data_IF_081855207893
#
_entry.id   IF_081855207893
#
_cell.length_a   1.000
_cell.length_b   1.000
_cell.length_c   1.000
_cell.angle_alpha   90.00
_cell.angle_beta   90.00
_cell.angle_gamma   90.00
#
_symmetry.space_group_name_H-M   'P 1'
#
loop_
_entity.id
_entity.type
_entity.pdbx_description
1 polymer ?
#
# COMPACT_ATOMS: atom_id res chain seq x y z
N UNK A 1 -0.46 7.30 15.90
CA UNK A 1 -0.50 6.30 17.37
C UNK A 1 0.76 6.78 17.93
N UNK A 2 0.87 6.79 19.32
CA UNK A 2 1.79 7.59 20.16
C UNK A 2 2.13 6.32 21.10
N UNK A 3 3.97 6.59 21.32
CA UNK A 3 4.40 5.43 22.47
C UNK A 3 4.75 6.27 23.39
N UNK A 4 4.69 5.90 24.70
CA UNK A 4 4.77 6.89 25.76
C UNK A 4 5.89 6.31 26.53
N UNK A 5 6.45 5.22 26.07
CA UNK A 5 7.79 4.66 26.40
C UNK A 5 8.97 5.31 25.90
N UNK A 6 8.56 4.93 24.43
CA UNK A 6 10.01 5.75 23.20
C UNK A 6 9.58 7.29 23.09
N UNK A 7 8.70 7.92 23.73
CA UNK A 7 8.22 9.44 23.27
C UNK A 7 8.52 9.29 21.85
N UNK A 8 8.13 8.91 20.85
CA UNK A 8 7.80 8.62 19.67
C UNK A 8 6.01 8.81 19.26
N UNK A 9 6.20 9.44 17.51
CA UNK A 9 4.68 9.84 17.16
C UNK A 9 4.80 8.46 15.77
N UNK A 10 4.37 7.68 15.42
CA UNK A 10 4.14 6.82 14.26
C UNK A 10 2.74 6.85 13.29
N UNK A 11 3.23 7.70 12.41
CA UNK A 11 2.40 8.34 11.49
C UNK A 11 2.14 6.90 10.11
N UNK A 12 0.85 6.71 9.53
CA UNK A 12 0.93 5.84 8.26
C UNK A 12 0.54 7.04 7.13
N UNK A 13 1.35 6.52 6.51
CA UNK A 13 0.85 7.57 5.09
C UNK A 13 0.06 7.12 3.99
N UNK A 14 -0.68 7.86 3.32
CA UNK A 14 -1.37 7.17 2.10
C UNK A 14 -0.59 6.64 0.88
N UNK A 15 -1.18 6.87 -0.27
CA UNK A 15 -0.70 6.39 -1.53
C UNK A 15 -0.19 8.02 -2.48
N UNK A 16 0.21 7.62 -3.55
CA UNK A 16 0.63 8.91 -4.06
C UNK A 16 -0.74 9.57 -5.05
N UNK A 17 -0.53 11.13 -5.60
CA UNK A 17 -1.29 11.46 -6.38
C UNK A 17 -0.40 12.13 -7.49
N UNK A 18 -0.92 11.83 -9.14
CA UNK A 18 -1.58 10.72 -9.09
C UNK A 18 -1.40 9.97 -8.79
N UNK A 19 -1.99 8.63 -8.72
CA UNK A 19 -1.46 6.78 -8.21
C UNK A 19 -0.68 6.62 -8.80
N UNK A 20 -1.08 6.27 -10.50
CA UNK A 20 -0.19 5.97 -11.22
C UNK A 20 1.41 6.55 -11.47
N UNK A 21 2.57 5.72 -10.65
CA UNK A 21 3.61 6.37 -10.61
C UNK A 21 4.50 6.46 -12.13
N UNK A 22 4.17 5.91 -13.40
CA UNK A 22 4.96 6.38 -14.60
C UNK A 22 4.52 7.61 -14.66
N UNK A 23 3.12 8.17 -14.51
CA UNK A 23 2.71 10.02 -14.43
C UNK A 23 3.42 10.17 -13.61
N UNK A 24 3.50 10.09 -11.95
CA UNK A 24 4.02 10.59 -11.11
C UNK A 24 5.55 10.60 -10.56
N UNK A 25 5.98 9.80 -11.20
CA UNK A 25 7.76 9.52 -11.28
C UNK A 25 8.20 8.48 -12.42
N UNK A 26 7.95 9.53 -13.15
CA UNK A 26 8.96 8.19 -14.86
C UNK A 26 10.23 7.89 -14.70
N UNK A 27 10.66 8.59 -14.16
CA UNK A 27 12.19 8.51 -13.70
C UNK A 27 12.17 6.83 -12.41
N UNK A 28 11.13 6.19 -11.66
CA UNK A 28 11.03 5.50 -10.86
C UNK A 28 11.57 6.06 -9.57
N UNK A 29 12.42 5.19 -9.10
CA UNK A 29 12.19 5.68 -7.25
C UNK A 29 11.08 4.99 -6.32
N UNK A 30 11.54 5.04 -5.04
CA UNK A 30 10.18 4.46 -4.18
C UNK A 30 9.37 5.47 -3.71
N UNK A 31 9.37 6.87 -4.22
CA UNK A 31 8.65 7.76 -3.49
C UNK A 31 8.49 7.88 -2.46
N UNK A 32 9.61 8.26 -1.62
CA UNK A 32 9.38 8.23 -0.16
C UNK A 32 8.12 9.62 0.12
N UNK A 33 7.80 9.99 0.82
CA UNK A 33 7.19 8.84 2.01
C UNK A 33 5.65 8.04 1.66
N UNK A 34 5.22 7.60 0.49
CA UNK A 34 4.27 7.22 0.34
C UNK A 34 3.92 5.73 0.85
N UNK A 35 2.72 5.33 1.48
CA UNK A 35 2.79 3.71 1.83
C UNK A 35 3.85 3.69 2.89
N UNK A 36 3.74 4.35 4.23
CA UNK A 36 5.17 4.44 5.50
C UNK A 36 4.40 4.06 6.37
N UNK A 37 5.10 3.62 7.33
CA UNK A 37 4.90 4.00 8.39
C UNK A 37 6.17 5.17 8.89
N UNK A 38 6.19 6.97 9.47
CA UNK A 38 7.26 7.23 9.54
C UNK A 38 7.17 7.86 11.03
N UNK A 39 8.16 8.14 12.01
CA UNK A 39 8.27 7.85 13.31
C UNK A 39 8.69 9.63 13.13
N UNK A 40 8.33 9.87 14.28
CA UNK A 40 8.70 11.33 14.52
C UNK A 40 8.77 11.41 16.19
N UNK A 41 9.19 12.99 16.18
CA UNK A 41 9.84 13.38 17.59
C UNK A 41 8.51 13.93 17.87
N UNK A 42 7.72 13.55 18.82
CA UNK A 42 6.46 14.55 19.01
C UNK A 42 6.71 15.79 19.55
N UNK A 43 7.70 15.91 20.31
CA UNK A 43 8.11 17.45 20.53
C UNK A 43 8.17 18.70 19.46
N UNK A 44 9.05 18.74 18.53
CA UNK A 44 9.63 18.90 17.54
C UNK A 44 8.98 18.63 16.07
N UNK A 45 8.38 17.17 16.07
CA UNK A 45 8.42 16.69 14.68
C UNK A 45 9.64 16.19 14.08
N UNK A 46 10.89 16.14 15.10
CA UNK A 46 11.74 15.79 13.66
C UNK A 46 11.74 14.37 13.42
N UNK A 47 12.27 14.06 12.43
CA UNK A 47 12.18 12.63 11.87
C UNK A 47 13.14 11.67 12.23
N UNK A 48 12.71 10.81 12.73
CA UNK A 48 13.44 9.54 13.69
C UNK A 48 13.82 8.75 12.78
N UNK A 49 12.30 7.83 12.34
CA UNK A 49 12.82 6.55 11.00
C UNK A 49 11.48 6.30 10.19
N UNK A 50 11.50 5.63 9.49
CA UNK A 50 10.41 5.15 8.31
C UNK A 50 10.70 3.66 8.22
N UNK A 51 9.68 3.19 7.86
CA UNK A 51 9.77 1.74 7.01
C UNK A 51 8.50 2.29 6.16
N UNK A 52 8.87 1.55 4.46
CA UNK A 52 7.64 1.62 3.50
C UNK A 52 7.41 0.37 2.74
N UNK A 53 5.99 0.01 3.57
CA UNK A 53 5.54 -1.57 2.82
C UNK A 53 4.90 -1.55 1.53
N UNK A 54 5.15 -0.54 0.60
CA UNK A 54 4.87 -0.91 -0.86
C UNK A 54 6.10 0.41 -1.51
N UNK A 55 7.45 -0.10 -1.95
CA UNK A 55 7.80 0.98 -2.45
C UNK A 55 7.61 1.27 -3.59
N UNK A 56 7.70 2.32 -3.77
CA UNK A 56 6.95 2.93 -5.58
C UNK A 56 5.81 2.79 -6.27
N UNK A 57 5.17 2.62 -5.09
CA UNK A 57 3.17 2.45 -4.86
C UNK A 57 2.62 2.89 -6.02
N UNK A 58 1.68 1.96 -6.50
CA UNK A 58 1.23 2.08 -8.03
C UNK A 58 -0.24 1.57 -7.97
N UNK A 59 -0.34 0.65 -6.88
CA UNK A 59 -1.97 0.27 -7.35
C UNK A 59 -2.85 1.15 -5.52
N UNK A 60 -3.11 2.20 -5.54
CA UNK A 60 -2.98 2.89 -4.25
C UNK A 60 -3.71 2.67 -3.31
N UNK A 61 -2.20 1.66 -2.79
CA UNK A 61 -2.05 1.23 -1.34
C UNK A 61 -1.83 2.07 -0.24
N UNK A 62 -2.44 2.05 0.85
CA UNK A 62 -2.04 3.11 1.96
C UNK A 62 -1.40 2.02 3.41
N UNK A 63 -1.17 2.99 3.99
CA UNK A 63 -0.04 2.68 4.99
C UNK A 63 -0.69 3.10 6.60
N UNK A 64 -1.93 3.71 6.39
CA UNK A 64 -2.61 4.97 6.82
C UNK A 64 -3.62 4.20 7.81
N UNK A 65 -3.78 2.48 7.83
CA UNK A 65 -4.28 1.63 9.41
C UNK A 65 -3.70 1.73 10.11
N UNK A 66 -4.60 0.89 11.21
CA UNK A 66 -4.25 0.85 12.55
C UNK A 66 -2.67 0.66 12.93
N UNK A 67 -2.08 1.25 13.64
CA UNK A 67 -0.55 0.94 14.46
C UNK A 67 -0.51 0.74 15.57
N UNK A 68 -0.77 -0.68 15.80
CA UNK A 68 -1.05 -1.16 16.91
C UNK A 68 0.53 -1.39 17.74
N UNK A 69 0.53 -0.79 18.75
CA UNK A 69 1.80 -1.13 20.10
C UNK A 69 1.99 -2.58 20.72
N UNK A 70 2.98 -3.58 20.85
CA UNK A 70 2.80 -4.46 21.87
C UNK A 70 4.41 -4.75 21.73
N UNK A 71 4.55 -6.09 23.19
CA UNK A 71 5.46 -6.53 23.86
C UNK A 71 5.39 -7.62 23.24
N UNK A 72 6.21 -8.61 22.15
CA UNK A 72 6.23 -9.90 21.78
C UNK A 72 7.25 -10.58 22.30
N UNK A 73 7.51 -11.43 23.03
CA UNK A 73 8.54 -12.79 22.99
C UNK A 73 8.84 -13.36 21.34
N UNK A 74 10.07 -13.29 20.93
CA UNK A 74 10.43 -13.43 19.75
C UNK A 74 12.04 -13.81 19.54
N UNK A 75 11.74 -14.99 19.72
CA UNK A 75 13.12 -15.92 19.96
C UNK A 75 13.72 -15.67 21.10
N UNK A 76 13.06 -15.93 22.17
CA UNK A 76 13.40 -15.81 23.67
C UNK A 76 13.58 -14.89 24.22
N UNK A 77 13.85 -13.60 23.20
CA UNK A 77 13.07 -12.28 23.56
C UNK A 77 11.98 -11.27 23.94
N UNK A 78 12.04 -10.37 24.72
CA UNK A 78 10.61 -9.34 24.23
C UNK A 78 11.45 -8.28 23.62
N UNK A 79 10.49 -7.95 22.49
CA UNK A 79 10.89 -6.98 21.25
C UNK A 79 9.51 -6.41 21.66
N UNK A 80 10.16 -5.20 21.72
CA UNK A 80 9.09 -3.69 21.87
C UNK A 80 8.76 -3.63 20.08
N UNK A 81 7.34 -3.97 19.55
CA UNK A 81 6.81 -4.43 18.18
C UNK A 81 5.55 -3.71 17.54
N UNK A 82 5.76 -2.87 16.62
CA UNK A 82 4.40 -2.30 15.94
C UNK A 82 4.31 -3.64 14.83
N UNK A 83 2.67 -3.61 15.36
CA UNK A 83 1.82 -4.84 14.49
C UNK A 83 0.94 -3.76 13.40
N UNK A 84 1.17 -4.31 12.28
CA UNK A 84 0.66 -3.16 11.33
C UNK A 84 -0.24 -3.95 9.82
N UNK A 85 -1.12 -4.09 9.36
CA UNK A 85 -2.22 -4.68 8.18
C UNK A 85 -2.48 -3.61 7.44
N UNK A 86 -1.09 -3.00 6.67
CA UNK A 86 -1.86 -1.97 5.69
C UNK A 86 -2.63 -2.71 4.60
N UNK A 87 -2.90 -1.79 3.15
CA UNK A 87 -3.92 -2.64 2.34
C UNK A 87 -3.02 -3.07 1.12
N UNK A 88 -1.88 -2.99 1.14
CA UNK A 88 -1.08 -4.17 0.21
C UNK A 88 -1.14 -5.70 1.17
N UNK A 89 -1.85 -5.63 1.63
CA UNK A 89 -2.20 -7.52 2.29
C UNK A 89 -0.97 -8.72 2.84
N UNK A 90 -0.59 -7.90 3.69
CA UNK A 90 0.62 -8.24 4.03
C UNK A 90 0.54 -7.80 5.64
N UNK A 91 0.30 -8.81 6.65
CA UNK A 91 0.73 -7.98 8.14
C UNK A 91 2.25 -8.07 8.83
N UNK A 92 2.58 -6.70 8.70
CA UNK A 92 3.86 -6.96 9.25
C UNK A 92 3.99 -6.90 10.57
N UNK A 93 5.36 -7.34 10.97
CA UNK A 93 5.44 -6.90 12.74
C UNK A 93 7.19 -6.41 12.55
N UNK A 94 7.39 -4.82 13.30
CA UNK A 94 8.16 -3.89 12.98
C UNK A 94 8.81 -3.66 14.29
N UNK A 95 10.32 -4.02 14.42
CA UNK A 95 10.62 -3.29 16.19
C UNK A 95 10.37 -1.32 15.96
N UNK A 96 9.58 -0.99 16.89
CA UNK A 96 9.03 -0.05 17.16
C UNK A 96 10.43 0.77 17.84
N UNK A 97 11.21 0.94 17.95
CA UNK A 97 12.60 1.25 18.79
C UNK A 97 12.93 2.15 17.34
N UNK A 98 13.14 1.45 15.94
CA UNK A 98 13.96 2.05 14.84
C UNK A 98 13.59 1.43 13.97
N UNK A 99 12.31 1.29 13.45
CA UNK A 99 11.68 0.90 12.54
C UNK A 99 12.03 -0.91 11.47
N UNK A 100 12.99 -0.99 12.21
CA UNK A 100 13.31 -2.78 11.91
C UNK A 100 12.38 -3.72 11.48
N UNK A 101 12.91 -4.42 10.61
CA UNK A 101 11.97 -5.19 9.78
C UNK A 101 12.14 -6.65 10.40
N UNK A 102 10.97 -7.04 10.59
CA UNK A 102 11.08 -8.24 11.87
C UNK A 102 10.72 -9.38 11.24
N UNK A 103 9.16 -8.94 10.39
CA UNK A 103 8.53 -10.27 9.69
C UNK A 103 7.56 -9.89 9.10
N UNK A 104 6.97 -10.51 7.98
CA UNK A 104 5.68 -9.91 7.11
C UNK A 104 4.53 -11.42 6.93
N UNK A 105 3.47 -11.64 6.56
CA UNK A 105 2.60 -12.96 6.43
C UNK A 105 1.80 -12.04 5.82
N UNK A 106 1.22 -13.14 4.76
CA UNK A 106 0.32 -12.76 3.85
C UNK A 106 -1.15 -12.75 4.65
N UNK A 107 -1.94 -12.12 4.83
CA UNK A 107 -3.29 -12.24 5.48
C UNK A 107 -4.56 -12.36 4.68
N UNK A 108 -3.94 -11.93 3.17
CA UNK A 108 -5.41 -12.16 2.56
C UNK A 108 -4.24 -12.71 0.95
N UNK A 109 -5.67 -13.33 0.37
CA UNK A 109 -4.87 -13.59 -1.29
C UNK A 109 -4.00 -12.15 -1.90
N UNK A 110 -2.83 -12.04 -1.99
CA UNK A 110 -1.74 -11.33 -2.55
C UNK A 110 -1.36 -11.67 -3.79
N UNK A 111 -1.76 -10.87 -4.71
CA UNK A 111 -1.83 -10.73 -6.09
C UNK A 111 -0.65 -10.19 -6.61
N UNK A 112 -0.20 -9.15 -6.02
CA UNK A 112 0.77 -8.27 -7.12
C UNK A 112 2.39 -8.90 -6.00
N UNK A 113 2.47 -9.04 -5.17
CA UNK A 113 4.18 -9.49 -4.88
C UNK A 113 3.91 -11.03 -3.80
N UNK A 114 4.85 -11.72 -4.35
CA UNK A 114 5.18 -13.43 -3.58
C UNK A 114 5.15 -13.49 -2.33
N UNK A 115 6.20 -12.59 -1.56
CA UNK A 115 6.23 -12.42 -0.19
C UNK A 115 6.90 -11.09 0.15
N UNK A 116 7.53 -10.80 1.28
CA UNK A 116 8.28 -9.81 1.86
C UNK A 116 9.78 -11.17 2.20
N UNK A 117 10.81 -10.13 1.14
CA UNK A 117 12.17 -10.47 1.69
C UNK A 117 12.54 -10.24 2.90
N UNK A 118 13.07 -11.44 3.92
CA UNK A 118 13.56 -11.28 4.93
C UNK A 118 14.42 -10.56 5.53
N UNK A 119 15.33 -10.28 4.34
CA UNK A 119 16.79 -9.84 4.65
C UNK A 119 16.54 -8.52 4.69
N UNK A 120 15.63 -7.88 3.37
CA UNK A 120 15.45 -6.38 2.91
C UNK A 120 14.15 -5.94 3.66
N UNK A 121 13.34 -6.75 3.73
CA UNK A 121 11.91 -6.24 4.27
C UNK A 121 11.08 -5.64 2.95
N UNK A 122 11.70 -5.72 1.45
CA UNK A 122 10.94 -5.02 0.64
C UNK A 122 10.04 -6.51 -0.15
N UNK A 123 8.96 -5.93 -0.33
CA UNK A 123 8.17 -7.06 -1.09
C UNK A 123 8.46 -7.54 -2.78
N UNK A 124 8.52 -8.60 -3.13
CA UNK A 124 8.95 -9.27 -3.89
C UNK A 124 7.51 -9.12 -4.65
N UNK A 125 7.85 -8.28 -5.78
CA UNK A 125 6.40 -7.81 -7.19
C UNK A 125 6.89 -9.33 -7.79
N UNK A 126 5.64 -9.43 -8.07
CA UNK A 126 5.41 -10.59 -8.84
C UNK A 126 5.30 -9.69 -10.65
N UNK A 127 6.37 -10.22 -11.65
CA UNK A 127 6.35 -9.52 -12.77
C UNK A 127 4.80 -9.41 -13.22
N UNK A 128 4.62 -8.25 -13.68
CA UNK A 128 3.81 -7.50 -14.72
C UNK A 128 2.85 -7.43 -14.17
N UNK A 129 3.03 -7.39 -12.20
CA UNK A 129 1.65 -6.88 -11.47
C UNK A 129 1.38 -5.23 -11.26
N UNK A 130 2.76 -4.76 -12.09
CA UNK A 130 1.91 -3.15 -12.40
C UNK A 130 1.06 -2.76 -13.25
N UNK A 131 0.34 -1.82 -12.83
CA UNK A 131 -0.47 -1.11 -13.76
C UNK A 131 -0.07 -0.73 -14.69
N UNK A 132 1.25 -0.27 -14.59
CA UNK A 132 1.89 0.37 -15.83
C UNK A 132 2.35 0.46 -16.89
N UNK A 133 2.25 -0.67 -17.13
CA UNK A 133 2.78 -1.58 -18.28
C UNK A 133 1.44 -1.80 -19.55
N UNK A 134 0.09 -1.19 -19.21
CA UNK A 134 -0.63 -0.51 -20.44
C UNK A 134 -1.80 -1.97 -20.16
N UNK A 135 -0.82 -3.66 -19.91
CA UNK A 135 -2.12 -4.07 -20.56
C UNK A 135 -2.48 -4.75 -19.37
N UNK A 136 -2.10 -4.56 -18.21
CA UNK A 136 -3.25 -4.55 -16.88
C UNK A 136 -4.22 -3.68 -17.05
N UNK A 137 -3.74 -2.33 -17.50
CA UNK A 137 -4.81 -1.86 -17.02
C UNK A 137 -6.23 -1.51 -18.38
N UNK A 138 -5.49 -2.51 -19.42
CA UNK A 138 -6.91 -2.30 -20.30
C UNK A 138 -7.91 -3.75 -20.18
N UNK A 139 -7.03 -4.36 -19.38
CA UNK A 139 -7.73 -6.02 -18.86
C UNK A 139 -8.56 -5.91 -17.45
N UNK A 140 -8.24 -4.53 -16.78
CA UNK A 140 -9.06 -4.11 -15.39
C UNK A 140 -10.67 -3.17 -15.88
N UNK A 141 -10.22 -2.67 -17.29
CA UNK A 141 -10.90 -1.86 -17.54
C UNK A 141 -11.88 -2.90 -18.33
N UNK A 142 -11.28 -3.81 -19.00
CA UNK A 142 -11.94 -4.99 -20.10
C UNK A 142 -13.10 -5.39 -18.82
N UNK A 143 -12.74 -5.97 -17.60
CA UNK A 143 -13.34 -6.47 -16.63
C UNK A 143 -14.16 -5.30 -16.00
N UNK A 144 -14.09 -4.67 -15.43
CA UNK A 144 -15.36 -3.55 -15.46
C UNK A 144 -16.53 -3.01 -16.32
N UNK A 145 -15.96 -3.47 -17.40
CA UNK A 145 -16.85 -3.01 -19.20
C UNK A 145 -17.82 -4.52 -18.83
N UNK A 146 -17.41 -5.23 -18.06
CA UNK A 146 -17.63 -6.68 -18.36
C UNK A 146 -18.90 -6.73 -16.95
N UNK A 147 -18.29 -6.47 -15.62
CA UNK A 147 -19.47 -6.29 -15.12
C UNK A 147 -20.57 -5.50 -15.07
N UNK A 148 -20.41 -4.25 -15.41
CA UNK A 148 -21.15 -3.06 -15.81
C UNK A 148 -21.81 -3.43 -17.12
N UNK A 149 -21.72 -4.08 -17.88
CA UNK A 149 -22.46 -5.18 -18.86
C UNK A 149 -22.94 -5.65 -18.53
N UNK A 150 -22.88 -6.74 -17.45
CA UNK A 150 -23.69 -8.06 -16.66
C UNK A 150 -24.35 -7.27 -15.49
N UNK A 151 -24.22 -6.32 -14.95
CA UNK A 151 -25.24 -5.72 -13.80
C UNK A 151 -25.93 -4.95 -14.13
N UNK A 152 -26.07 -3.59 -15.44
CA UNK A 152 -27.10 -3.07 -15.91
C UNK A 152 -27.24 -3.28 -17.39
N UNK A 153 -27.46 -4.20 -17.91
CA UNK A 153 -28.37 -4.97 -18.60
C UNK A 153 -29.97 -4.85 -18.48
N UNK A 154 -30.17 -3.29 -19.92
CA UNK A 154 -31.08 -3.14 -20.37
C UNK A 154 -30.67 -2.91 -21.64
N UNK A 155 -31.11 -4.38 -22.44
CA UNK A 155 -30.62 -4.07 -23.89
C UNK A 155 -31.08 -2.96 -25.10
N UNK A 156 -31.26 -1.58 -24.74
CA UNK A 156 -31.11 -0.47 -25.74
C UNK A 156 -30.30 0.45 -24.73
N UNK A 157 -29.68 0.63 -24.06
CA UNK A 157 -28.95 1.92 -23.56
C UNK A 157 -27.37 1.43 -23.75
N UNK A 158 -26.60 -0.12 -23.65
CA UNK A 158 -25.52 0.08 -23.76
C UNK A 158 -24.36 0.13 -24.69
N UNK A 159 -25.11 -0.47 -26.03
CA UNK A 159 -24.41 -0.17 -26.82
C UNK A 159 -23.73 1.28 -27.85
N UNK A 160 -24.00 2.25 -27.14
CA UNK A 160 -23.12 3.66 -27.59
C UNK A 160 -22.45 3.94 -26.42
N UNK A 161 -21.74 3.61 -24.91
CA UNK A 161 -21.19 4.16 -24.41
C UNK A 161 -20.02 3.50 -23.95
N UNK A 162 -19.00 4.06 -23.72
CA UNK A 162 -17.69 3.31 -23.98
C UNK A 162 -16.99 3.94 -21.70
N UNK A 163 -16.87 2.72 -20.82
CA UNK A 163 -16.62 3.05 -19.59
C UNK A 163 -15.94 4.68 -19.38
N UNK A 164 -14.81 4.61 -20.40
CA UNK A 164 -14.12 6.29 -20.66
C UNK A 164 -15.54 7.41 -20.64
N UNK A 165 -16.11 7.01 -21.14
CA UNK A 165 -17.64 8.25 -21.10
C UNK A 165 -18.44 8.27 -20.16
N UNK A 166 -18.70 7.59 -19.16
CA UNK A 166 -19.32 6.98 -17.98
C UNK A 166 -18.59 8.05 -17.28
N UNK A 167 -17.17 7.57 -16.99
CA UNK A 167 -16.34 8.23 -15.99
C UNK A 167 -16.08 9.84 -16.23
N UNK A 168 -16.11 10.55 -17.39
CA UNK A 168 -16.40 11.95 -17.92
C UNK A 168 -17.48 12.14 -17.71
N UNK A 169 -18.39 11.21 -17.72
CA UNK A 169 -19.81 12.52 -17.36
C UNK A 169 -20.00 12.40 -15.75
N UNK A 170 -19.57 11.91 -14.74
CA UNK A 170 -19.25 12.05 -13.33
C UNK A 170 -18.54 13.16 -12.95
N UNK A 171 -17.77 13.93 -13.85
CA UNK A 171 -16.72 14.76 -13.44
C UNK A 171 -16.61 16.67 -13.83
N UNK A 172 -18.38 16.46 -14.74
CA UNK A 172 -18.82 17.20 -15.30
C UNK A 172 -19.68 18.28 -14.49
#
# INVERSE_FOLDING_TARGET
TYDAELDQLYIGTGNGSPWNRKIRSPEGGDNLFLSSIVALDPDDGTYLWHYQDSPGETWDFNSNMDIVLADLEIDGEVRNVILHAPKNGFFYVLDRTNGEFISAEAFAEVTWASHVDPETGRPVEVPGARYEDGEAFVESFSLLENIVRERFRTPAETEHYSVVEVIRYRDG
#
